data_IF_575183347346
#
_entry.id   IF_575183347346
#
_cell.length_a   1.000
_cell.length_b   1.000
_cell.length_c   1.000
_cell.angle_alpha   90.00
_cell.angle_beta   90.00
_cell.angle_gamma   90.00
#
_symmetry.space_group_name_H-M   'P 1'
#
loop_
_entity.id
_entity.type
_entity.pdbx_description
1 polymer ?
#
# COMPACT_ATOMS: atom_id res chain seq x y z
N UNK A 1 23.38 17.61 -30.17
CA UNK A 1 23.27 17.24 -30.54
C UNK A 1 21.80 16.74 -29.24
N UNK A 2 20.62 17.37 -29.25
CA UNK A 2 19.35 17.78 -28.06
C UNK A 2 18.86 16.00 -28.40
N UNK A 3 18.55 15.33 -27.12
CA UNK A 3 17.69 13.90 -26.97
C UNK A 3 16.66 14.52 -27.09
N UNK A 4 15.65 13.55 -27.95
CA UNK A 4 14.28 13.96 -28.12
C UNK A 4 13.85 12.48 -26.61
N UNK A 5 13.90 12.69 -25.51
CA UNK A 5 13.25 11.79 -24.88
C UNK A 5 12.34 12.27 -23.34
N UNK A 6 11.34 13.38 -23.45
CA UNK A 6 10.89 13.90 -22.55
C UNK A 6 9.14 13.52 -23.40
N UNK A 7 8.63 13.14 -24.15
CA UNK A 7 7.46 13.25 -24.98
C UNK A 7 6.36 12.03 -24.92
N UNK A 8 7.11 10.90 -23.45
CA UNK A 8 5.99 10.18 -23.67
C UNK A 8 5.31 9.77 -22.55
N UNK A 9 5.39 11.11 -21.61
CA UNK A 9 4.52 10.79 -20.17
C UNK A 9 3.00 11.99 -20.15
N UNK A 10 3.09 12.80 -21.81
CA UNK A 10 1.88 13.42 -21.83
C UNK A 10 0.75 12.96 -21.87
N UNK A 11 0.18 11.29 -22.41
CA UNK A 11 -1.04 10.85 -22.15
C UNK A 11 -1.63 10.51 -21.24
N UNK A 12 -0.80 10.22 -20.03
CA UNK A 12 -1.77 10.09 -18.58
C UNK A 12 -1.34 11.88 -17.49
N UNK A 13 -0.68 12.39 -18.07
CA UNK A 13 -0.65 13.48 -17.33
C UNK A 13 -1.77 14.60 -17.24
N UNK A 14 -2.87 14.44 -18.52
CA UNK A 14 -3.79 15.26 -18.58
C UNK A 14 -4.78 14.56 -17.70
N UNK A 15 -4.72 13.37 -17.44
CA UNK A 15 -6.04 12.65 -16.17
C UNK A 15 -5.08 12.81 -15.17
N UNK A 16 -4.07 12.48 -14.84
CA UNK A 16 -3.41 12.79 -13.83
C UNK A 16 -3.84 14.27 -12.98
N UNK A 17 -3.81 15.42 -14.08
CA UNK A 17 -3.60 16.97 -13.67
C UNK A 17 -5.41 17.22 -13.97
N UNK A 18 -5.94 16.38 -14.03
CA UNK A 18 -7.36 16.64 -14.08
C UNK A 18 -8.28 15.70 -12.76
N UNK A 19 -7.97 15.08 -12.34
CA UNK A 19 -7.41 14.45 -11.05
C UNK A 19 -7.35 15.30 -10.21
N UNK A 20 -6.12 15.78 -10.08
CA UNK A 20 -5.84 17.08 -9.64
C UNK A 20 -6.49 18.40 -9.28
N UNK A 21 -7.73 18.54 -9.36
CA UNK A 21 -8.37 19.67 -9.38
C UNK A 21 -9.68 19.14 -8.47
N UNK A 22 -9.44 19.43 -7.02
CA UNK A 22 -10.55 19.30 -5.98
C UNK A 22 -11.34 18.05 -5.53
N UNK A 23 -9.53 17.74 -5.03
CA UNK A 23 -9.42 16.38 -4.13
C UNK A 23 -10.32 17.22 -2.88
N UNK A 24 -11.19 16.15 -2.35
CA UNK A 24 -12.02 15.76 -0.63
C UNK A 24 -10.19 16.05 -0.23
N UNK A 25 -9.87 17.07 0.40
CA UNK A 25 -8.62 16.59 2.07
C UNK A 25 -8.60 15.65 2.70
N UNK A 26 -9.55 14.44 2.46
CA UNK A 26 -10.13 13.84 3.24
C UNK A 26 -8.96 12.95 4.15
N UNK A 27 -8.14 12.17 4.22
CA UNK A 27 -6.84 11.84 4.36
C UNK A 27 -6.19 12.56 5.04
N UNK A 28 -6.27 13.99 4.66
CA UNK A 28 -5.73 15.19 5.85
C UNK A 28 -6.78 15.47 6.98
N UNK A 29 -8.35 15.33 7.01
CA UNK A 29 -8.74 15.25 7.79
C UNK A 29 -9.07 14.17 8.54
N UNK A 30 -8.69 13.10 8.36
CA UNK A 30 -8.41 11.60 9.31
C UNK A 30 -6.91 12.13 9.66
N UNK A 31 -6.48 12.16 9.31
CA UNK A 31 -4.57 12.70 10.06
C UNK A 31 -4.82 13.78 10.72
N UNK A 32 -5.78 14.58 10.80
CA UNK A 32 -5.63 15.67 11.72
C UNK A 32 -6.77 15.53 12.93
N UNK A 33 -7.85 14.37 12.54
CA UNK A 33 -8.52 14.04 14.22
C UNK A 33 -8.82 12.63 14.10
N UNK A 34 -8.00 11.47 13.69
CA UNK A 34 -8.22 10.01 13.59
C UNK A 34 -9.18 9.41 14.59
N UNK A 35 -8.91 9.76 15.72
CA UNK A 35 -9.82 8.58 16.96
C UNK A 35 -11.35 9.52 16.28
N UNK A 36 -11.58 10.57 16.28
CA UNK A 36 -13.00 10.75 15.57
C UNK A 36 -13.59 10.51 14.39
N UNK A 37 -12.34 10.46 13.58
CA UNK A 37 -13.00 9.87 12.33
C UNK A 37 -13.10 8.15 12.28
N UNK A 38 -12.56 7.62 12.67
CA UNK A 38 -12.72 6.44 12.95
C UNK A 38 -13.53 5.51 13.76
N UNK A 39 -14.10 7.32 15.07
CA UNK A 39 -15.41 6.54 15.66
C UNK A 39 -16.61 6.45 15.35
N UNK A 40 -16.56 7.66 14.48
CA UNK A 40 -17.89 7.74 13.80
C UNK A 40 -17.87 6.81 12.37
N UNK A 41 -16.98 6.22 11.75
CA UNK A 41 -17.21 5.63 10.47
C UNK A 41 -17.33 4.00 10.95
N UNK A 42 -16.90 3.63 12.26
CA UNK A 42 -16.89 2.14 13.03
C UNK A 42 -18.05 2.15 13.52
N UNK A 43 -18.91 3.34 14.14
CA UNK A 43 -20.28 3.37 14.37
C UNK A 43 -21.01 3.08 13.13
N UNK A 44 -20.85 3.93 11.80
CA UNK A 44 -21.21 3.73 10.55
C UNK A 44 -21.58 2.29 10.19
N UNK A 45 -20.65 1.64 10.57
CA UNK A 45 -20.38 0.09 9.81
C UNK A 45 -21.06 -0.62 10.59
N UNK A 46 -21.00 -0.23 12.17
CA UNK A 46 -22.07 -0.98 13.21
C UNK A 46 -23.31 -1.31 12.76
N UNK A 47 -23.78 0.15 12.98
CA UNK A 47 -25.41 0.61 12.50
C UNK A 47 -25.58 -0.37 11.05
N UNK A 48 -25.05 -0.19 10.09
CA UNK A 48 -25.24 -0.50 8.53
C UNK A 48 -24.94 -1.98 7.93
N UNK A 49 -23.99 -2.28 9.00
CA UNK A 49 -22.99 -3.87 7.80
C UNK A 49 -22.34 -3.21 6.75
N UNK A 50 -21.90 -4.33 5.88
CA UNK A 50 -21.35 -3.95 4.81
C UNK A 50 -22.16 -2.92 3.91
N UNK A 51 -23.25 -2.41 4.08
CA UNK A 51 -24.43 -1.55 3.24
C UNK A 51 -24.15 -0.14 3.58
N UNK A 52 -23.57 0.20 4.66
CA UNK A 52 -23.02 1.31 5.68
C UNK A 52 -22.22 2.36 4.22
N UNK A 53 -23.48 3.71 4.14
CA UNK A 53 -22.87 4.66 3.07
C UNK A 53 -21.25 5.58 3.15
N UNK A 54 -20.45 5.37 2.00
CA UNK A 54 -19.19 5.96 2.48
C UNK A 54 -19.06 6.93 0.99
N UNK A 55 -19.98 8.07 1.90
CA UNK A 55 -19.74 9.02 0.69
C UNK A 55 -18.02 9.99 0.15
N UNK A 56 -17.36 9.47 1.37
CA UNK A 56 -15.81 9.54 1.30
C UNK A 56 -15.19 8.69 -0.25
N UNK A 57 -15.87 7.40 0.09
CA UNK A 57 -15.66 6.98 -1.55
C UNK A 57 -15.64 7.54 -3.07
N UNK A 58 -16.52 8.29 -2.95
CA UNK A 58 -17.26 8.64 -4.04
C UNK A 58 -15.81 9.29 -5.03
N UNK A 59 -15.11 9.72 -4.87
CA UNK A 59 -13.98 10.51 -5.85
C UNK A 59 -12.82 9.11 -6.40
N UNK A 60 -12.73 7.99 -5.49
CA UNK A 60 -12.02 6.79 -6.27
C UNK A 60 -13.07 6.58 -6.65
N UNK A 61 -13.97 6.26 -7.05
CA UNK A 61 -15.25 5.47 -7.66
C UNK A 61 -15.40 6.28 -9.02
N UNK A 62 -15.73 7.64 -9.17
CA UNK A 62 -15.50 8.46 -9.95
C UNK A 62 -14.44 8.18 -10.75
N UNK A 63 -13.13 8.77 -10.22
CA UNK A 63 -12.04 8.54 -11.13
C UNK A 63 -11.88 7.08 -11.76
N UNK A 64 -12.39 6.46 -11.14
CA UNK A 64 -12.53 4.66 -12.29
C UNK A 64 -13.05 5.22 -12.92
N UNK A 65 -14.63 6.03 -13.18
CA UNK A 65 -15.38 5.66 -14.05
C UNK A 65 -15.24 6.71 -15.32
N UNK A 66 -14.36 7.65 -14.47
CA UNK A 66 -13.43 8.74 -15.94
C UNK A 66 -12.47 7.75 -16.58
N UNK A 67 -11.83 6.96 -16.06
CA UNK A 67 -11.10 6.42 -17.01
C UNK A 67 -11.07 5.51 -17.67
N UNK A 68 -12.34 4.49 -17.24
CA UNK A 68 -13.25 3.45 -18.24
C UNK A 68 -13.93 4.18 -19.21
N UNK A 69 -14.62 6.20 -18.92
CA UNK A 69 -14.70 6.56 -20.20
C UNK A 69 -13.63 7.08 -21.16
N UNK A 70 -12.73 7.24 -20.91
CA UNK A 70 -11.12 7.53 -21.84
C UNK A 70 -11.10 6.77 -23.14
N UNK A 71 -10.62 7.54 -23.96
CA UNK A 71 -10.46 7.18 -25.47
C UNK A 71 -9.60 6.15 -25.31
N UNK A 72 -8.91 5.96 -24.94
CA UNK A 72 -7.52 5.54 -24.51
C UNK A 72 -7.98 3.68 -24.15
N UNK A 73 -8.82 3.55 -22.56
CA UNK A 73 -9.34 2.24 -22.43
C UNK A 73 -10.49 2.03 -23.47
N UNK A 74 -11.21 2.55 -24.10
CA UNK A 74 -12.23 2.40 -25.14
C UNK A 74 -11.56 1.79 -26.65
N UNK A 75 -10.75 2.62 -26.99
CA UNK A 75 -9.54 1.89 -28.00
C UNK A 75 -8.89 0.84 -28.11
N UNK A 76 -8.21 0.35 -26.73
CA UNK A 76 -8.00 -1.27 -26.19
C UNK A 76 -9.01 -2.15 -26.34
N UNK A 77 -10.23 -1.97 -25.84
CA UNK A 77 -11.42 -3.09 -25.64
C UNK A 77 -11.49 -3.22 -27.28
N UNK A 78 -11.81 -2.13 -27.59
CA UNK A 78 -11.67 -1.91 -29.32
C UNK A 78 -10.94 -2.73 -30.26
N UNK A 79 -9.36 -2.76 -29.92
CA UNK A 79 -8.06 -3.86 -30.24
C UNK A 79 -8.35 -4.84 -29.69
N UNK A 80 -8.98 -5.57 -28.65
CA UNK A 80 -9.07 -6.75 -27.96
C UNK A 80 -10.51 -7.00 -27.30
N UNK A 81 -11.26 -7.22 -28.20
CA UNK A 81 -12.60 -7.79 -27.84
C UNK A 81 -12.80 -8.47 -26.58
N UNK A 82 -12.10 -9.41 -26.55
CA UNK A 82 -12.56 -10.28 -25.27
C UNK A 82 -12.66 -9.59 -23.83
N UNK A 83 -11.68 -8.55 -24.09
CA UNK A 83 -11.87 -7.35 -22.50
C UNK A 83 -13.79 -6.82 -22.71
N UNK A 84 -14.02 -6.75 -23.54
CA UNK A 84 -15.62 -6.34 -24.23
C UNK A 84 -16.37 -6.34 -23.10
N UNK A 85 -16.81 -7.78 -22.37
CA UNK A 85 -17.63 -8.01 -21.14
C UNK A 85 -17.22 -7.65 -20.00
N UNK A 86 -16.12 -7.57 -19.60
CA UNK A 86 -15.18 -7.45 -18.48
C UNK A 86 -15.21 -5.79 -18.39
N UNK A 87 -15.07 -5.33 -19.57
CA UNK A 87 -15.21 -3.79 -19.52
C UNK A 87 -17.05 -3.19 -19.09
N UNK A 88 -18.42 -3.71 -19.93
CA UNK A 88 -19.32 -3.05 -19.55
C UNK A 88 -19.66 -3.65 -17.91
N UNK A 89 -19.04 -5.23 -17.67
CA UNK A 89 -19.46 -5.91 -16.01
C UNK A 89 -18.64 -4.82 -15.60
N UNK A 90 -17.74 -4.20 -15.35
CA UNK A 90 -16.93 -2.98 -14.66
C UNK A 90 -17.60 -1.80 -14.58
N UNK A 91 -17.61 -1.38 -16.24
CA UNK A 91 -18.17 0.07 -16.05
C UNK A 91 -20.16 0.13 -14.96
N UNK A 92 -20.83 -1.26 -15.35
CA UNK A 92 -21.98 -1.41 -14.63
C UNK A 92 -22.08 -1.39 -13.45
N UNK A 93 -21.01 -1.89 -12.95
CA UNK A 93 -20.51 -2.29 -11.46
C UNK A 93 -20.46 -1.18 -10.81
N UNK A 94 -19.80 0.01 -10.81
CA UNK A 94 -18.97 1.22 -11.23
C UNK A 94 -20.14 2.01 -11.07
N UNK A 95 -21.04 2.21 -11.77
CA UNK A 95 -22.56 2.84 -12.29
C UNK A 95 -23.47 2.47 -10.84
N UNK A 96 -23.77 1.26 -10.74
CA UNK A 96 -24.18 0.70 -9.68
C UNK A 96 -24.16 1.29 -7.85
N UNK A 97 -22.81 1.36 -7.75
CA UNK A 97 -22.58 1.91 -6.75
C UNK A 97 -22.72 3.50 -6.46
N UNK A 98 -22.98 4.33 -7.31
CA UNK A 98 -23.61 6.03 -7.21
C UNK A 98 -24.98 6.09 -7.15
N UNK A 99 -26.00 4.59 -7.38
CA UNK A 99 -27.37 5.14 -7.20
C UNK A 99 -27.76 5.47 -6.03
N UNK A 100 -28.99 6.36 -6.15
CA UNK A 100 -29.62 7.30 -4.96
C UNK A 100 -31.04 6.34 -5.20
N UNK A 101 -31.59 5.39 -4.35
CA UNK A 101 -32.63 4.94 -3.88
C UNK A 101 -33.91 5.78 -3.67
N UNK A 102 -35.01 6.25 -3.94
CA UNK A 102 -36.11 7.00 -3.52
C UNK A 102 -37.39 5.72 -4.01
N UNK A 103 -38.31 5.64 -3.13
CA UNK A 103 -39.29 4.91 -3.11
C UNK A 103 -40.54 6.02 -3.35
N UNK A 104 -41.23 5.63 -4.32
CA UNK A 104 -42.49 6.86 -4.78
C UNK A 104 -43.46 6.24 -4.55
N UNK A 105 -44.34 6.55 -3.20
CA UNK A 105 -45.83 5.95 -3.29
C UNK A 105 -45.62 4.86 -2.01
N UNK A 106 -46.83 5.03 -0.76
CA UNK A 106 -46.78 4.01 0.15
C UNK A 106 -46.80 2.65 0.49
N UNK A 107 -47.09 2.36 -0.77
CA UNK A 107 -47.46 0.75 -0.77
C UNK A 107 -46.38 0.20 -1.66
N UNK A 108 -44.99 0.80 -2.04
CA UNK A 108 -44.10 -0.10 -2.76
C UNK A 108 -43.71 -1.40 -2.00
N UNK A 109 -43.43 -2.38 -2.44
CA UNK A 109 -43.45 -3.68 -1.74
C UNK A 109 -42.22 -4.29 -1.32
N UNK A 110 -40.82 -3.40 -2.09
CA UNK A 110 -39.24 -3.81 -2.06
C UNK A 110 -38.64 -2.64 -1.24
N UNK A 111 -37.73 -3.04 0.00
CA UNK A 111 -37.24 -2.13 0.28
C UNK A 111 -35.84 -1.85 -0.37
N UNK A 112 -35.37 -0.74 -0.15
CA UNK A 112 -34.42 -0.25 -0.90
C UNK A 112 -33.53 -0.86 -0.80
N UNK A 113 -32.17 -1.45 -1.35
CA UNK A 113 -30.79 -2.37 -0.74
C UNK A 113 -30.11 -1.79 0.13
N UNK A 114 -29.86 -0.33 -0.26
CA UNK A 114 -29.23 0.81 0.48
C UNK A 114 -29.61 2.09 0.60
N UNK A 115 -29.28 2.48 1.86
CA UNK A 115 -29.60 3.86 1.98
C UNK A 115 -29.08 5.08 1.60
N UNK A 116 -28.00 4.48 1.38
CA UNK A 116 -27.42 5.90 0.29
C UNK A 116 -26.38 5.55 -0.60
N UNK A 117 -25.84 6.28 -1.93
CA UNK A 117 -24.80 5.69 -2.61
C UNK A 117 -23.44 4.82 -1.53
N UNK A 118 -22.64 4.55 -2.50
CA UNK A 118 -21.14 4.27 -2.05
C UNK A 118 -21.58 3.15 -0.54
N UNK A 119 -22.23 2.08 -1.06
CA UNK A 119 -22.15 0.93 0.31
C UNK A 119 -20.61 0.45 0.48
N UNK A 120 -20.60 0.22 1.90
CA UNK A 120 -18.92 -0.11 1.95
C UNK A 120 -18.11 -0.90 1.72
N UNK A 121 -18.75 -2.32 1.71
CA UNK A 121 -18.28 -3.16 1.27
C UNK A 121 -18.45 -3.43 -0.63
N UNK A 122 -19.64 -3.23 -0.82
CA UNK A 122 -19.60 -3.08 -2.58
C UNK A 122 -18.82 -2.45 -3.17
N UNK A 123 -18.32 -1.50 -2.05
CA UNK A 123 -17.60 0.03 -2.83
C UNK A 123 -16.12 -0.88 -3.01
N UNK A 124 -15.94 -1.22 -1.91
CA UNK A 124 -14.31 -1.88 -1.95
C UNK A 124 -14.06 -3.08 -3.21
N UNK A 125 -15.23 -3.77 -3.22
CA UNK A 125 -15.04 -4.95 -4.20
C UNK A 125 -15.39 -4.07 -5.62
N UNK A 126 -16.12 -3.34 -6.02
CA UNK A 126 -15.81 -2.40 -6.85
C UNK A 126 -14.96 -1.60 -7.55
N UNK A 127 -14.05 -1.48 -6.51
CA UNK A 127 -12.99 -0.80 -6.77
C UNK A 127 -11.63 -1.56 -6.86
N UNK A 128 -11.86 -2.49 -6.37
CA UNK A 128 -10.77 -3.34 -7.06
C UNK A 128 -10.81 -4.33 -7.92
N UNK A 129 -12.54 -4.28 -8.53
CA UNK A 129 -12.65 -4.63 -10.00
C UNK A 129 -11.90 -3.89 -10.83
N UNK A 130 -12.18 -2.37 -10.27
CA UNK A 130 -12.84 -1.22 -11.53
C UNK A 130 -10.52 -1.50 -11.75
N UNK A 131 -9.95 -1.33 -10.70
CA UNK A 131 -8.66 -1.66 -10.67
C UNK A 131 -7.86 -2.96 -11.84
N UNK A 132 -8.76 -4.21 -11.04
CA UNK A 132 -8.35 -5.47 -12.01
C UNK A 132 -8.61 -4.81 -13.54
N UNK A 133 -9.90 -4.33 -13.95
CA UNK A 133 -10.08 -3.95 -15.29
C UNK A 133 -8.52 -3.54 -15.96
N UNK A 134 -8.42 -2.39 -15.14
CA UNK A 134 -7.39 -1.11 -15.85
C UNK A 134 -5.93 -1.74 -15.79
N UNK A 135 -5.59 -2.50 -14.53
CA UNK A 135 -4.26 -3.59 -14.62
C UNK A 135 -4.61 -4.47 -15.67
N UNK A 136 -5.62 -4.45 -16.25
CA UNK A 136 -4.95 -5.21 -18.01
C UNK A 136 -5.21 -4.62 -18.94
N UNK A 137 -5.44 -3.35 -18.49
CA UNK A 137 -5.00 -2.38 -19.70
C UNK A 137 -3.63 -1.86 -19.76
N UNK A 138 -3.28 -1.88 -18.99
CA UNK A 138 -1.71 -1.44 -18.39
C UNK A 138 -0.86 -2.15 -18.81
N UNK A 139 -1.03 -4.02 -18.51
CA UNK A 139 -0.70 -4.55 -19.10
C UNK A 139 -0.36 -4.76 -20.80
N UNK A 140 -1.39 -4.73 -21.25
CA UNK A 140 -2.08 -4.87 -22.46
C UNK A 140 -1.02 -3.68 -23.44
N UNK A 141 -0.63 -2.71 -22.49
CA UNK A 141 -0.07 -1.23 -23.42
C UNK A 141 1.21 -1.03 -22.85
N UNK A 142 1.57 -2.11 -21.58
CA UNK A 142 3.39 -1.51 -21.05
C UNK A 142 3.83 -2.85 -20.85
N UNK A 143 5.22 -2.78 -21.56
CA UNK A 143 6.03 -3.82 -21.12
C UNK A 143 7.17 -3.20 -20.15
N UNK A 144 7.41 -4.24 -18.93
CA UNK A 144 8.53 -4.10 -17.87
C UNK A 144 7.74 -4.04 -16.35
N UNK A 145 5.89 -4.31 -17.12
CA UNK A 145 5.51 -4.00 -15.55
C UNK A 145 5.83 -5.55 -15.17
N UNK A 146 6.13 -5.74 -13.61
CA UNK A 146 6.35 -7.36 -12.98
C UNK A 146 5.07 -7.73 -12.73
N UNK A 147 5.55 -9.20 -12.86
CA UNK A 147 4.19 -10.56 -12.73
C UNK A 147 3.73 -9.76 -11.35
N UNK A 148 1.94 -10.61 -11.21
CA UNK A 148 1.74 -10.04 -10.03
C UNK A 148 2.20 -10.70 -9.21
N UNK A 149 2.71 -10.10 -7.74
CA UNK A 149 3.56 -10.57 -6.25
C UNK A 149 2.44 -10.27 -5.37
N UNK A 150 1.89 -9.52 -5.07
CA UNK A 150 0.88 -9.31 -3.88
C UNK A 150 -0.25 -9.79 -4.21
N UNK A 151 -0.89 -9.92 -5.30
CA UNK A 151 -2.35 -10.34 -5.85
C UNK A 151 -2.00 -12.23 -5.96
N UNK A 152 -1.00 -12.51 -6.11
CA UNK A 152 -0.72 -14.23 -6.19
C UNK A 152 -0.44 -14.41 -4.56
N UNK A 153 -0.23 -13.38 -3.60
CA UNK A 153 0.37 -13.95 -2.47
C UNK A 153 -0.62 -13.66 -1.08
N UNK A 154 -1.97 -12.68 -1.62
CA UNK A 154 -2.08 -12.50 -0.46
C UNK A 154 -3.90 -12.17 -0.61
N UNK A 155 -4.14 -12.34 -2.27
CA UNK A 155 -5.77 -12.48 -3.03
C UNK A 155 -6.80 -13.17 -2.03
N UNK A 156 -6.43 -14.22 -1.08
CA UNK A 156 -7.24 -14.88 -0.35
C UNK A 156 -7.44 -14.51 1.24
N UNK A 157 -6.58 -13.25 0.97
CA UNK A 157 -6.75 -12.38 2.20
C UNK A 157 -7.73 -11.53 2.41
N UNK A 158 -7.69 -10.80 1.09
CA UNK A 158 -8.71 -10.33 0.79
C UNK A 158 -10.39 -10.83 1.03
N UNK A 159 -10.32 -11.58 0.45
CA UNK A 159 -11.72 -12.82 0.80
C UNK A 159 -12.01 -13.24 2.13
N UNK A 160 -11.05 -13.10 2.83
CA UNK A 160 -11.32 -13.35 4.43
C UNK A 160 -11.79 -11.54 5.18
N UNK A 161 -11.02 -11.01 4.95
CA UNK A 161 -11.01 -9.65 5.68
C UNK A 161 -12.16 -9.01 5.03
N UNK A 162 -12.49 -9.18 3.41
CA UNK A 162 -14.01 -8.32 3.36
C UNK A 162 -15.24 -9.60 3.78
N UNK A 163 -15.10 -10.58 3.68
CA UNK A 163 -16.55 -11.76 3.72
C UNK A 163 -16.91 -12.30 4.82
N UNK A 164 -16.01 -12.50 6.03
CA UNK A 164 -16.12 -13.13 7.58
C UNK A 164 -15.59 -12.06 8.51
N UNK A 165 -15.46 -11.05 8.29
CA UNK A 165 -15.30 -9.89 9.36
C UNK A 165 -15.45 -8.73 9.18
N UNK A 166 -17.17 -7.75 8.99
CA UNK A 166 -17.69 -6.87 9.10
C UNK A 166 -17.41 -5.94 10.66
N UNK A 167 -16.97 -7.02 11.60
CA UNK A 167 -16.49 -6.54 13.02
C UNK A 167 -15.36 -6.35 13.17
N UNK A 168 -14.54 -6.53 12.47
CA UNK A 168 -13.26 -6.34 12.29
C UNK A 168 -13.18 -4.84 12.89
N UNK A 169 -11.76 -4.68 13.59
CA UNK A 169 -11.42 -3.44 14.04
C UNK A 169 -10.97 -2.50 13.24
N UNK A 170 -10.31 -3.37 11.73
CA UNK A 170 -9.78 -2.11 10.94
C UNK A 170 -10.69 -1.62 9.71
N UNK A 171 -10.68 -0.45 9.32
CA UNK A 171 -11.43 0.31 8.27
C UNK A 171 -10.95 0.14 7.13
N UNK A 172 -10.92 -0.44 6.02
CA UNK A 172 -10.30 -0.47 4.84
C UNK A 172 -10.55 1.14 4.12
N UNK A 173 -10.05 1.66 3.71
CA UNK A 173 -10.65 2.80 3.05
C UNK A 173 -9.56 3.42 2.16
N UNK A 174 -10.29 3.18 0.61
CA UNK A 174 -9.64 3.29 -0.87
C UNK A 174 -9.42 5.15 -0.75
N UNK A 175 -8.55 5.27 -1.27
CA UNK A 175 -8.25 6.78 -1.93
C UNK A 175 -7.71 6.98 -3.04
N UNK A 176 -7.59 8.08 -4.04
CA UNK A 176 -6.72 8.60 -4.71
C UNK A 176 -5.69 9.31 -4.20
N UNK A 177 -5.92 9.99 -3.04
CA UNK A 177 -5.04 11.67 -2.40
C UNK A 177 -3.81 10.69 -2.41
N UNK A 178 -2.80 11.60 -2.60
CA UNK A 178 -1.28 11.42 -2.53
C UNK A 178 -0.55 10.70 -0.98
N UNK A 179 -0.81 9.94 -0.39
CA UNK A 179 -0.72 10.02 1.03
C UNK A 179 1.17 10.02 1.08
N UNK A 180 1.47 11.04 2.37
CA UNK A 180 2.92 11.28 2.61
C UNK A 180 3.26 10.55 3.92
N UNK A 181 4.18 10.18 3.86
CA UNK A 181 5.11 9.62 5.19
C UNK A 181 4.28 10.27 6.58
N UNK A 182 3.96 11.00 6.52
CA UNK A 182 3.22 11.79 7.63
C UNK A 182 2.11 11.25 7.63
N UNK A 183 0.93 11.40 7.17
CA UNK A 183 -0.18 10.64 7.17
C UNK A 183 -0.40 9.16 7.63
N UNK A 184 0.63 8.10 7.41
CA UNK A 184 0.63 6.89 7.78
C UNK A 184 1.23 6.86 8.95
N UNK A 185 1.94 7.64 9.56
CA UNK A 185 2.57 7.78 10.84
C UNK A 185 1.57 8.71 12.08
N UNK A 186 1.11 9.54 11.63
CA UNK A 186 -0.04 10.36 12.39
C UNK A 186 -1.37 9.80 12.24
N UNK A 187 -1.78 8.69 10.99
CA UNK A 187 -2.97 8.41 11.48
C UNK A 187 -2.86 6.46 12.28
N UNK A 188 -1.66 6.24 12.13
CA UNK A 188 -1.56 5.07 12.91
C UNK A 188 -1.72 4.77 14.08
N UNK A 189 -2.49 5.52 14.89
CA UNK A 189 -3.17 5.57 16.35
C UNK A 189 -4.63 5.01 16.31
N UNK A 190 -5.28 4.92 15.22
CA UNK A 190 -6.62 4.11 14.27
C UNK A 190 -6.22 2.98 13.48
N UNK A 191 -7.04 1.74 13.12
CA UNK A 191 -7.13 1.48 11.98
C UNK A 191 -7.63 1.54 11.36
N UNK A 192 -7.33 2.95 10.72
CA UNK A 192 -7.91 2.89 9.20
C UNK A 192 -6.93 2.41 8.01
N UNK A 193 -7.75 1.59 7.42
CA UNK A 193 -6.51 0.77 6.26
C UNK A 193 -6.32 1.78 5.14
N UNK A 194 -5.36 2.66 4.95
CA UNK A 194 -5.48 3.42 3.34
C UNK A 194 -5.32 2.25 2.45
N UNK A 195 -6.10 2.56 1.28
CA UNK A 195 -5.69 1.61 -0.31
C UNK A 195 -5.75 2.59 -1.38
N UNK A 196 -4.02 2.61 -2.07
CA UNK A 196 -4.48 3.37 -3.08
C UNK A 196 -4.91 2.86 -4.37
N UNK A 197 -5.64 4.23 -5.02
CA UNK A 197 -6.67 3.86 -5.64
C UNK A 197 -5.59 4.88 -6.93
N UNK A 198 -4.81 3.80 -7.66
CA UNK A 198 -3.81 4.42 -8.46
C UNK A 198 -4.26 3.91 -10.04
N UNK A 199 -4.46 4.88 -10.60
CA UNK A 199 -4.62 4.85 -12.47
C UNK A 199 -3.47 4.32 -12.99
N UNK A 200 -2.16 5.11 -12.81
CA UNK A 200 -0.95 5.14 -13.20
C UNK A 200 -0.33 3.52 -12.27
N UNK A 201 0.76 2.88 -13.39
CA UNK A 201 1.67 2.52 -12.29
C UNK A 201 2.36 2.90 -11.75
N UNK A 202 2.22 2.55 -10.27
CA UNK A 202 2.93 3.68 -9.01
C UNK A 202 4.51 2.52 -9.00
N UNK A 203 5.55 3.92 -8.57
CA UNK A 203 6.54 2.75 -8.05
C UNK A 203 6.78 2.79 -6.37
N UNK A 204 6.63 1.47 -6.11
CA UNK A 204 6.64 1.14 -4.81
C UNK A 204 7.33 -0.05 -4.39
N UNK A 205 8.28 -0.06 -3.46
CA UNK A 205 8.95 -1.65 -2.75
C UNK A 205 10.10 -1.91 -3.98
N UNK A 206 10.52 -1.03 -4.85
CA UNK A 206 11.53 -1.17 -5.51
C UNK A 206 10.83 -1.50 -6.84
N UNK A 207 9.69 -1.33 -6.80
CA UNK A 207 9.16 -2.03 -8.33
C UNK A 207 8.30 -1.07 -8.66
N UNK A 208 7.83 -0.47 -10.10
CA UNK A 208 6.45 -0.47 -10.86
C UNK A 208 5.10 -1.58 -10.67
N UNK A 209 4.52 -1.02 -9.26
CA UNK A 209 2.95 -2.05 -9.33
C UNK A 209 2.07 -0.88 -9.92
N UNK A 210 1.64 -2.20 -10.59
CA UNK A 210 0.64 -1.87 -11.66
C UNK A 210 -0.47 -1.48 -10.38
N UNK A 211 -1.64 -0.59 -10.70
CA UNK A 211 -2.65 -0.57 -10.45
C UNK A 211 -3.52 -1.67 -9.18
N UNK A 212 -3.64 -2.59 -9.30
CA UNK A 212 -4.39 -3.98 -8.68
C UNK A 212 -2.81 -4.03 -7.69
N UNK A 213 -2.25 -4.41 -8.21
CA UNK A 213 -0.81 -4.98 -7.42
C UNK A 213 -0.58 -3.65 -6.29
N UNK A 214 -0.90 -2.60 -6.62
CA UNK A 214 -0.23 -1.69 -5.00
C UNK A 214 -1.81 -1.30 -4.39
N UNK A 215 -2.92 -1.67 -4.72
CA UNK A 215 -3.98 -2.40 -3.91
C UNK A 215 -3.98 -3.36 -2.89
N UNK A 216 -3.32 -4.22 -3.54
CA UNK A 216 -2.88 -5.35 -2.52
C UNK A 216 -2.04 -5.31 -1.80
N UNK A 217 -0.95 -4.52 -2.04
CA UNK A 217 0.60 -4.24 -1.38
C UNK A 217 0.04 -3.91 -0.41
N UNK A 218 -0.83 -2.48 -0.09
CA UNK A 218 -1.38 -1.83 0.73
C UNK A 218 -2.72 -2.27 1.98
N UNK A 219 -3.19 -3.18 1.25
CA UNK A 219 -4.38 -4.22 1.83
C UNK A 219 -3.40 -5.37 2.58
N UNK A 220 -1.88 -6.03 2.34
CA UNK A 220 -1.34 -6.60 3.29
C UNK A 220 -0.74 -6.22 4.38
N UNK A 221 -0.35 -4.53 4.05
CA UNK A 221 -0.12 -3.25 5.21
C UNK A 221 -1.28 -3.42 6.39
N UNK A 222 -2.30 -3.24 5.13
CA UNK A 222 -3.24 -2.77 6.63
C UNK A 222 -4.02 -4.00 7.25
N UNK A 223 -3.72 -5.85 6.68
CA UNK A 223 -3.94 -6.88 7.37
C UNK A 223 -2.37 -6.81 8.63
N UNK A 224 -1.15 -6.51 8.52
CA UNK A 224 -0.21 -6.88 9.57
C UNK A 224 -0.80 -5.72 10.54
N UNK A 225 -1.27 -4.52 10.42
CA UNK A 225 -1.75 -3.57 10.96
C UNK A 225 -2.83 -4.25 12.48
N UNK A 226 -4.04 -4.90 11.49
CA UNK A 226 -4.85 -5.08 12.19
C UNK A 226 -3.56 -6.67 13.36
N UNK A 227 -3.49 -7.11 12.42
CA UNK A 227 -2.81 -8.33 13.55
C UNK A 227 -1.36 -7.86 14.50
N UNK A 228 -1.21 -6.73 14.46
CA UNK A 228 0.08 -6.67 15.39
C UNK A 228 -1.05 -5.36 16.54
N UNK A 229 -1.77 -5.15 15.95
CA UNK A 229 -2.74 -4.50 17.00
C UNK A 229 -3.37 -5.86 18.12
N UNK A 230 -3.93 -6.53 17.47
CA UNK A 230 -4.90 -7.95 17.99
C UNK A 230 -3.77 -9.01 19.32
N UNK A 231 -2.38 -9.00 18.49
CA UNK A 231 -2.05 -9.06 19.48
C UNK A 231 -1.73 -8.22 20.91
N UNK A 232 -1.36 -6.65 20.31
CA UNK A 232 -1.56 -6.23 21.62
C UNK A 232 -1.89 -6.46 22.04
N UNK A 233 -3.48 -6.18 21.77
CA UNK A 233 -5.01 -6.11 22.61
C UNK A 233 -4.54 -7.50 23.57
N UNK A 234 -4.24 -8.32 23.26
CA UNK A 234 -4.27 -9.48 23.90
C UNK A 234 -2.87 -9.60 24.43
N UNK A 235 -2.20 -9.27 23.92
CA UNK A 235 -1.33 -9.21 25.55
C UNK A 235 -0.88 -8.34 26.58
N UNK A 236 -1.96 -6.92 26.43
CA UNK A 236 -1.85 -5.87 27.68
C UNK A 236 -3.48 -6.71 27.91
N UNK A 237 -4.14 -7.50 27.81
CA UNK A 237 -5.55 -7.95 28.09
C UNK A 237 -6.90 -6.83 28.09
N UNK A 238 -6.33 -5.88 27.04
CA UNK A 238 -7.49 -4.55 27.16
C UNK A 238 -8.28 -4.70 26.45
N UNK A 239 -9.47 -3.76 25.76
CA UNK A 239 -10.25 -3.41 25.00
C UNK A 239 -9.53 -3.06 23.79
N UNK A 240 -10.17 -2.91 22.19
CA UNK A 240 -9.96 -2.25 21.36
C UNK A 240 -9.78 -1.04 21.66
N UNK A 241 -10.87 -0.48 21.90
CA UNK A 241 -10.77 1.03 22.50
C UNK A 241 -9.97 1.81 23.49
N UNK A 242 -9.66 0.68 24.69
CA UNK A 242 -8.20 1.26 25.28
C UNK A 242 -7.43 1.55 24.59
N UNK A 243 -6.72 0.00 23.55
CA UNK A 243 -5.80 -0.11 22.70
C UNK A 243 -5.50 1.59 22.48
N UNK A 244 -6.41 1.61 21.18
CA UNK A 244 -6.55 2.74 20.51
C UNK A 244 -6.58 4.03 20.85
N UNK A 245 -7.00 4.50 22.40
CA UNK A 245 -6.71 5.32 23.15
C UNK A 245 -5.07 5.78 23.67
N UNK A 246 -4.50 4.33 23.92
CA UNK A 246 -3.45 4.29 24.25
C UNK A 246 -2.34 4.89 22.85
N UNK A 247 -2.41 4.11 21.84
CA UNK A 247 -1.95 4.28 20.69
C UNK A 247 -2.15 6.05 20.33
N UNK A 248 -3.17 6.75 20.34
CA UNK A 248 -3.40 7.84 20.22
C UNK A 248 -2.61 8.91 20.94
N UNK A 249 -2.54 8.41 22.19
CA UNK A 249 -1.84 9.17 23.60
C UNK A 249 0.18 8.71 23.25
N UNK A 250 0.28 7.79 22.40
CA UNK A 250 1.64 7.33 22.24
C UNK A 250 2.15 8.30 20.98
N UNK A 251 1.02 8.49 20.10
CA UNK A 251 1.26 9.44 18.84
C UNK A 251 1.29 10.61 19.46
N UNK A 252 0.29 11.50 19.85
CA UNK A 252 -0.14 12.81 20.33
C UNK A 252 1.41 13.60 21.34
N UNK A 253 1.48 12.40 22.63
CA UNK A 253 3.02 13.26 22.66
C UNK A 253 4.17 12.56 22.80
N UNK A 254 4.47 11.49 22.17
CA UNK A 254 5.75 11.35 21.55
C UNK A 254 6.09 11.44 19.66
N UNK A 255 5.40 11.06 19.00
CA UNK A 255 5.76 10.97 17.92
C UNK A 255 5.21 11.99 16.97
N UNK A 256 4.20 12.98 17.10
CA UNK A 256 3.80 14.12 16.52
C UNK A 256 4.98 15.42 17.39
N UNK A 257 5.46 15.25 18.11
CA UNK A 257 6.05 16.56 18.87
C UNK A 257 7.50 16.43 18.75
N UNK A 258 8.05 14.85 18.07
CA UNK A 258 9.61 14.60 18.12
C UNK A 258 9.70 14.61 16.35
N UNK A 259 9.22 14.86 15.91
CA UNK A 259 8.65 15.03 13.95
C UNK A 259 8.43 16.24 13.41
N UNK A 260 7.91 16.87 14.17
CA UNK A 260 7.50 18.49 14.11
C UNK A 260 8.43 19.07 13.66
N UNK A 261 8.51 20.31 12.75
CA UNK A 261 9.86 20.85 12.35
C UNK A 261 9.36 22.20 12.05
N UNK A 262 9.82 23.20 12.99
CA UNK A 262 9.71 24.58 12.97
C UNK A 262 10.83 25.27 12.08
N UNK A 263 10.29 26.39 11.13
CA UNK A 263 11.46 27.42 10.83
C UNK A 263 12.53 27.85 11.54
N UNK A 264 12.73 27.47 12.66
CA UNK A 264 13.87 28.02 13.78
C UNK A 264 14.47 27.02 14.57
N UNK A 265 14.66 25.31 13.90
CA UNK A 265 15.73 24.69 14.19
C UNK A 265 16.83 24.95 13.69
N UNK A 266 17.70 24.18 14.47
CA UNK A 266 19.15 23.73 13.09
C UNK A 266 19.29 23.01 12.26
N UNK A 267 19.94 23.59 11.08
CA UNK A 267 19.63 22.62 10.15
C UNK A 267 19.67 21.12 10.45
N UNK A 268 21.10 20.12 11.46
CA UNK A 268 21.24 19.14 11.75
C UNK A 268 20.04 18.74 12.34
N UNK A 269 19.69 19.71 13.50
CA UNK A 269 17.85 18.83 14.17
C UNK A 269 16.97 18.46 12.90
N UNK A 270 16.89 19.82 12.37
CA UNK A 270 15.79 19.45 11.72
C UNK A 270 15.94 18.15 10.60
N UNK A 271 17.61 17.59 10.25
CA UNK A 271 17.59 16.58 9.15
C UNK A 271 17.40 14.92 10.24
N UNK A 272 18.12 15.48 11.38
CA UNK A 272 17.44 14.33 12.83
C UNK A 272 16.12 14.31 12.63
N UNK A 273 15.06 15.45 12.59
CA UNK A 273 13.56 14.87 13.11
C UNK A 273 13.13 14.25 11.69
N UNK A 274 13.59 14.94 10.62
CA UNK A 274 12.90 14.34 9.16
C UNK A 274 13.65 12.32 9.08
N UNK A 275 14.59 12.42 9.37
CA UNK A 275 15.15 10.97 9.91
C UNK A 275 14.19 10.08 10.40
N UNK A 276 14.14 10.44 11.71
CA UNK A 276 12.77 10.40 12.61
C UNK A 276 11.28 9.61 12.22
N UNK A 277 10.69 10.87 11.61
CA UNK A 277 9.87 10.65 10.55
C UNK A 277 9.76 9.14 9.67
N UNK A 278 10.74 9.15 8.98
CA UNK A 278 11.00 8.41 7.94
C UNK A 278 10.92 6.99 9.26
N UNK A 279 12.04 6.86 10.04
CA UNK A 279 11.66 5.49 10.96
C UNK A 279 10.55 5.40 11.59
N UNK A 280 10.00 6.10 11.70
CA UNK A 280 8.22 5.75 12.18
C UNK A 280 7.89 5.27 11.78
N UNK A 281 7.64 5.66 10.03
CA UNK A 281 6.98 5.19 8.82
C UNK A 281 7.38 3.51 8.77
N UNK A 282 8.60 3.19 8.95
CA UNK A 282 8.79 1.87 8.41
C UNK A 282 8.68 1.15 9.72
N UNK A 283 8.26 1.96 11.14
CA UNK A 283 7.85 0.78 11.69
C UNK A 283 6.35 0.84 11.86
N UNK A 284 5.79 2.04 11.64
CA UNK A 284 4.34 1.97 11.93
C UNK A 284 3.50 1.35 10.59
N UNK A 285 4.15 1.04 9.25
CA UNK A 285 3.84 1.20 7.99
C UNK A 285 4.43 0.04 7.55
N UNK A 286 5.80 -0.50 7.64
CA UNK A 286 6.50 -1.42 6.68
C UNK A 286 6.20 -2.91 7.93
N UNK A 287 6.74 -2.53 8.90
CA UNK A 287 6.75 -3.66 9.67
C UNK A 287 5.40 -4.19 10.60
N UNK A 288 4.65 -2.36 10.75
CA UNK A 288 2.94 -2.80 11.06
C UNK A 288 3.16 -2.58 12.79
N UNK A 289 4.02 -2.37 13.86
CA UNK A 289 4.14 -2.59 14.96
C UNK A 289 2.96 -1.36 15.54
N UNK A 290 2.06 -1.66 16.28
CA UNK A 290 1.56 -1.31 17.45
C UNK A 290 2.31 -0.05 18.10
N UNK A 291 1.43 1.43 18.27
CA UNK A 291 2.28 2.89 18.45
C UNK A 291 2.65 2.46 20.10
N UNK A 292 3.52 1.93 20.62
CA UNK A 292 3.72 1.33 22.18
C UNK A 292 5.33 1.54 22.50
N UNK A 293 5.54 2.01 23.68
CA UNK A 293 7.14 1.59 24.43
C UNK A 293 7.71 0.79 23.93
N UNK A 294 6.86 -0.70 24.36
CA UNK A 294 7.48 -2.11 24.70
C UNK A 294 7.73 -2.30 22.63
N UNK A 295 7.13 -2.92 21.98
CA UNK A 295 7.46 -2.67 20.50
C UNK A 295 7.79 -1.78 19.89
N UNK A 296 8.47 -0.53 19.85
CA UNK A 296 9.44 0.20 19.50
C UNK A 296 10.63 -0.41 20.01
N UNK A 297 10.90 -0.68 21.15
CA UNK A 297 12.07 -1.33 21.95
C UNK A 297 12.28 -2.79 21.23
N UNK A 298 11.16 -3.07 21.42
CA UNK A 298 11.75 -5.01 20.71
C UNK A 298 12.22 -4.83 19.33
N UNK A 299 11.54 -3.70 18.35
CA UNK A 299 11.98 -3.84 16.90
C UNK A 299 13.27 -3.13 16.78
N UNK A 300 13.76 -2.32 17.69
CA UNK A 300 15.20 -1.28 17.97
C UNK A 300 16.11 -2.58 18.40
N UNK A 301 15.82 -3.75 19.33
CA UNK A 301 16.48 -5.08 19.74
C UNK A 301 16.85 -5.63 18.60
N UNK A 302 16.04 -5.73 17.52
CA UNK A 302 16.12 -6.97 16.42
C UNK A 302 17.52 -6.78 16.17
N UNK A 303 17.60 -7.98 15.90
CA UNK A 303 19.10 -8.14 15.43
C UNK A 303 18.89 -8.49 13.38
N UNK A 304 19.43 -8.12 13.00
CA UNK A 304 20.11 -8.14 11.18
C UNK A 304 20.26 -9.84 11.22
N UNK A 305 19.10 -10.00 10.36
CA UNK A 305 19.26 -11.62 10.28
C UNK A 305 17.89 -11.54 11.02
N UNK A 306 17.25 -11.66 11.78
CA UNK A 306 16.06 -11.06 12.20
C UNK A 306 15.03 -11.79 11.68
N UNK A 307 13.71 -12.47 12.21
CA UNK A 307 13.04 -13.66 11.57
C UNK A 307 11.61 -12.29 11.03
N UNK A 308 11.29 -12.00 9.61
CA UNK A 308 10.21 -11.15 8.80
C UNK A 308 9.24 -12.50 8.59
N UNK A 309 7.94 -12.41 9.20
CA UNK A 309 6.77 -13.39 9.20
C UNK A 309 6.94 -13.47 7.55
N UNK A 310 6.63 -13.77 6.76
CA UNK A 310 6.66 -14.53 5.42
C UNK A 310 5.14 -15.71 4.96
N UNK A 311 4.43 -15.69 4.08
CA UNK A 311 3.37 -16.65 3.79
C UNK A 311 3.66 -17.56 2.29
N UNK A 312 3.50 -18.63 2.07
CA UNK A 312 3.82 -18.86 0.98
C UNK A 312 2.63 -19.97 0.42
N UNK A 313 1.98 -20.44 -0.36
CA UNK A 313 0.81 -20.82 -0.78
C UNK A 313 1.75 -22.32 -1.35
N UNK A 314 2.05 -23.61 -0.60
CA UNK A 314 2.60 -24.62 -1.53
C UNK A 314 1.63 -25.79 -0.41
N UNK A 315 2.43 -26.94 -1.59
CA UNK A 315 1.32 -28.69 -1.21
C UNK A 315 2.41 -29.36 -0.14
N UNK A 316 2.27 -30.40 0.17
CA UNK A 316 2.35 -31.48 0.88
C UNK A 316 3.81 -31.86 0.41
N UNK A 317 4.33 -31.93 -0.97
CA UNK A 317 5.44 -32.47 -1.51
C UNK A 317 6.52 -30.73 -0.86
N UNK A 318 6.07 -30.17 -0.43
CA UNK A 318 7.10 -29.04 -0.49
C UNK A 318 8.16 -28.70 0.93
N UNK A 319 9.71 -28.94 0.61
CA UNK A 319 10.32 -29.14 1.99
C UNK A 319 10.92 -27.79 1.98
N UNK A 320 11.13 -27.65 3.54
CA UNK A 320 11.61 -26.14 4.10
C UNK A 320 12.84 -25.77 3.52
N UNK A 321 13.71 -26.70 2.84
CA UNK A 321 15.20 -26.49 2.26
C UNK A 321 15.04 -25.42 1.45
N UNK A 322 14.12 -25.57 0.44
CA UNK A 322 13.45 -25.55 -0.81
C UNK A 322 13.19 -23.98 -0.99
N UNK A 323 12.99 -22.90 0.23
CA UNK A 323 12.66 -21.43 0.27
C UNK A 323 13.66 -20.74 0.21
N UNK A 324 15.21 -21.11 -0.12
CA UNK A 324 16.15 -20.31 -0.68
C UNK A 324 15.96 -20.41 -2.24
N UNK A 325 15.67 -21.61 -2.59
CA UNK A 325 15.44 -21.47 -4.61
C UNK A 325 14.23 -20.78 -4.74
N UNK A 326 13.30 -20.03 -4.04
CA UNK A 326 12.19 -19.46 -4.22
C UNK A 326 12.71 -17.81 -3.81
N UNK A 327 14.14 -17.31 -3.93
CA UNK A 327 14.69 -16.53 -3.48
C UNK A 327 14.78 -15.71 -4.71
N UNK A 328 14.06 -14.48 -4.66
CA UNK A 328 14.64 -13.28 -5.72
C UNK A 328 15.50 -12.84 -5.70
N UNK A 329 16.11 -12.06 -6.41
CA UNK A 329 16.98 -10.97 -6.92
C UNK A 329 17.04 -10.30 -5.73
N UNK A 330 15.91 -9.91 -5.35
CA UNK A 330 15.79 -8.59 -4.33
C UNK A 330 15.74 -8.92 -2.95
N UNK A 331 15.92 -10.39 -2.56
CA UNK A 331 15.72 -11.27 -1.29
C UNK A 331 14.67 -11.28 -0.92
N UNK A 332 13.46 -11.37 -1.90
CA UNK A 332 11.98 -11.46 -1.61
C UNK A 332 12.07 -12.79 -1.50
N UNK A 333 10.72 -13.86 -0.92
CA UNK A 333 10.54 -14.99 -1.96
C UNK A 333 9.53 -15.01 -2.91
N UNK A 334 9.55 -15.73 -4.10
CA UNK A 334 8.91 -16.20 -4.69
C UNK A 334 7.21 -15.75 -4.32
N UNK A 335 5.95 -15.29 -5.12
CA UNK A 335 4.77 -15.30 -4.37
C UNK A 335 3.63 -16.30 -5.10
N UNK A 336 3.12 -16.65 -4.33
CA UNK A 336 1.75 -17.72 -4.80
C UNK A 336 2.32 -19.11 -4.98
N UNK A 337 1.26 -19.43 -6.24
CA UNK A 337 1.74 -21.11 -6.57
C UNK A 337 2.09 -20.83 -8.19
N UNK A 338 2.80 -21.59 -8.10
CA UNK A 338 3.66 -21.44 -9.53
C UNK A 338 2.69 -22.11 -10.55
N UNK A 339 1.90 -21.63 -11.07
CA UNK A 339 0.96 -21.84 -12.12
C UNK A 339 0.74 -23.30 -13.08
N UNK A 340 2.13 -22.94 -13.53
CA UNK A 340 2.61 -24.11 -14.44
C UNK A 340 2.58 -25.29 -13.90
N UNK A 341 2.93 -25.45 -12.84
CA UNK A 341 3.26 -26.61 -11.82
C UNK A 341 1.51 -27.06 -11.26
N UNK A 342 0.61 -26.43 -12.08
CA UNK A 342 -1.11 -26.23 -11.00
C UNK A 342 -1.26 -28.05 -12.37
N UNK A 343 -1.03 -28.52 -13.10
CA UNK A 343 -1.38 -29.17 -13.72
C UNK A 343 -0.99 -30.73 -12.79
N UNK A 344 0.27 -31.03 -12.27
CA UNK A 344 0.84 -31.64 -11.14
C UNK A 344 0.25 -31.94 -9.59
N UNK A 345 0.16 -30.18 -9.51
CA UNK A 345 -0.01 -29.99 -8.18
C UNK A 345 -1.38 -30.82 -7.76
N UNK A 346 -1.45 -31.41 -6.88
CA UNK A 346 -3.12 -32.06 -5.66
C UNK A 346 -3.89 -30.74 -5.40
N UNK A 347 -4.35 -30.14 -5.71
CA UNK A 347 -5.15 -28.93 -5.65
C UNK A 347 -5.94 -29.19 -4.38
N UNK A 348 -6.21 -30.09 -3.70
CA UNK A 348 -6.82 -30.36 -2.64
C UNK A 348 -5.88 -29.99 -1.25
N UNK A 349 -4.66 -30.07 -1.79
CA UNK A 349 -3.53 -30.87 -0.67
C UNK A 349 -2.69 -29.16 -0.63
N UNK A 350 -3.24 -28.09 -1.06
CA UNK A 350 -2.67 -26.88 -1.03
C UNK A 350 -3.37 -26.11 0.70
N UNK A 351 -2.03 -25.76 1.06
CA UNK A 351 -2.43 -25.21 2.41
C UNK A 351 -1.23 -23.88 1.81
N UNK A 352 -1.30 -22.54 3.01
CA UNK A 352 -0.58 -21.70 3.27
C UNK A 352 0.42 -22.07 4.09
N UNK A 353 1.27 -22.36 4.10
CA UNK A 353 2.47 -22.03 5.47
C UNK A 353 2.64 -20.80 5.93
N UNK A 354 3.00 -20.09 6.75
CA UNK A 354 3.36 -19.34 7.48
C UNK A 354 5.19 -19.45 8.00
N UNK A 355 5.76 -18.83 8.29
CA UNK A 355 7.31 -19.24 8.49
C UNK A 355 8.10 -18.30 8.97
N UNK A 356 9.01 -18.27 9.03
CA UNK A 356 9.93 -16.76 9.22
C UNK A 356 10.80 -16.58 8.40
N UNK A 357 11.42 -15.54 7.71
CA UNK A 357 12.61 -15.55 7.31
C UNK A 357 13.74 -14.36 7.55
N UNK A 358 14.88 -14.57 6.91
CA UNK A 358 15.85 -13.54 7.18
C UNK A 358 15.74 -12.19 6.64
N UNK A 359 15.37 -10.94 7.27
CA UNK A 359 15.04 -10.11 7.00
C UNK A 359 16.15 -9.15 7.60
N UNK A 360 16.82 -8.02 7.01
CA UNK A 360 17.75 -6.63 7.67
C UNK A 360 16.54 -5.44 8.42
N UNK A 361 17.44 -5.14 9.56
CA UNK A 361 16.72 -4.79 10.78
C UNK A 361 16.32 -2.96 10.03
N UNK A 362 15.07 -3.12 10.73
CA UNK A 362 14.22 -1.65 9.98
C UNK A 362 15.15 -0.91 9.86
N UNK A 363 16.15 -0.12 10.55
CA UNK A 363 17.22 0.80 10.15
C UNK A 363 17.94 1.01 9.63
N UNK A 364 18.37 -0.39 9.07
CA UNK A 364 19.47 -0.34 8.10
C UNK A 364 18.66 -0.91 6.67
N UNK A 365 17.30 -1.29 6.42
CA UNK A 365 16.60 -1.25 5.31
C UNK A 365 16.11 0.53 5.25
N UNK A 366 15.69 1.39 6.25
CA UNK A 366 15.57 2.64 5.87
C UNK A 366 16.75 3.57 5.21
N UNK A 367 18.06 3.12 6.17
CA UNK A 367 19.37 4.02 5.26
C UNK A 367 19.03 3.57 4.01
N UNK A 368 19.11 2.07 3.83
CA UNK A 368 19.10 1.71 2.68
C UNK A 368 18.35 2.27 1.47
N UNK A 369 17.19 2.47 1.89
CA UNK A 369 16.05 3.06 0.84
C UNK A 369 15.95 4.46 0.77
N UNK A 370 16.79 4.96 1.67
CA UNK A 370 16.92 6.50 1.81
C UNK A 370 17.99 6.80 0.69
N UNK A 371 19.41 5.88 0.79
CA UNK A 371 20.55 6.11 -0.33
C UNK A 371 20.14 5.86 -1.27
N UNK A 372 19.69 4.74 -1.76
CA UNK A 372 18.87 4.61 -3.39
C UNK A 372 17.84 4.95 -3.84
N UNK A 373 17.35 6.63 -3.13
CA UNK A 373 16.30 7.56 -3.66
C UNK A 373 14.84 6.33 -3.62
N UNK A 374 14.84 5.62 -3.03
CA UNK A 374 13.42 5.19 -2.64
C UNK A 374 12.47 5.82 -2.25
N UNK A 375 12.84 6.90 -1.46
CA UNK A 375 12.09 7.91 -0.79
C UNK A 375 11.95 9.15 -1.80
N UNK A 376 12.81 9.63 -2.48
CA UNK A 376 13.08 10.60 -3.03
C UNK A 376 12.62 10.47 -4.74
N UNK A 377 11.77 9.18 -4.73
CA UNK A 377 11.04 8.83 -5.70
C UNK A 377 9.90 9.70 -6.06
N UNK A 378 9.15 9.98 -7.21
CA UNK A 378 7.71 10.67 -7.60
C UNK A 378 7.13 10.40 -6.61
N UNK A 379 6.27 11.66 -6.21
CA UNK A 379 5.02 11.91 -5.58
C UNK A 379 5.16 11.89 -3.75
N UNK A 380 6.60 11.61 -3.20
CA UNK A 380 6.85 12.04 -1.69
C UNK A 380 7.59 13.18 -2.10
N UNK A 381 6.79 14.77 -1.77
CA UNK A 381 7.54 15.63 -1.99
C UNK A 381 8.46 15.72 -0.58
N UNK A 382 9.64 15.95 -1.54
CA UNK A 382 10.86 16.42 -0.93
C UNK A 382 11.12 17.13 0.06
N UNK A 383 10.25 17.86 0.78
CA UNK A 383 10.07 18.84 0.95
C UNK A 383 10.29 18.55 2.79
N UNK A 384 10.25 16.96 2.93
CA UNK A 384 10.56 16.71 4.48
C UNK A 384 11.13 15.88 4.77
N UNK A 385 12.68 16.04 3.49
CA UNK A 385 13.65 14.94 3.91
C UNK A 385 14.79 15.67 3.67
N UNK A 386 16.10 15.14 4.40
CA UNK A 386 17.39 15.45 4.05
C UNK A 386 17.81 15.60 2.54
N UNK A 387 18.55 16.40 2.29
CA UNK A 387 19.54 16.40 0.69
C UNK A 387 20.24 14.99 0.63
N UNK A 388 20.24 13.83 -0.40
CA UNK A 388 20.66 13.04 -0.49
C UNK A 388 22.19 12.52 0.17
N UNK A 389 22.75 14.18 -0.03
CA UNK A 389 24.12 13.92 0.54
C UNK A 389 24.24 14.20 1.70
N UNK A 390 23.59 14.48 2.34
CA UNK A 390 23.63 14.86 3.50
C UNK A 390 22.88 13.60 4.73
N UNK A 391 22.56 12.59 4.29
CA UNK A 391 21.92 11.04 4.86
C UNK A 391 23.05 10.62 5.06
N UNK A 392 23.76 10.14 6.12
CA UNK A 392 25.09 9.68 6.72
C UNK A 392 24.38 8.76 7.92
N UNK A 393 25.29 7.60 7.82
CA UNK A 393 24.77 6.28 9.02
C UNK A 393 25.12 7.06 10.07
N UNK A 394 25.52 7.80 10.56
CA UNK A 394 25.97 8.70 12.05
C UNK A 394 24.75 9.91 12.21
N UNK A 395 23.65 10.48 11.63
CA UNK A 395 22.91 10.87 11.28
C UNK A 395 21.63 9.98 11.66
N UNK A 396 21.19 8.87 10.60
CA UNK A 396 20.43 7.75 10.61
C UNK A 396 20.83 7.15 12.46
N UNK A 397 21.98 6.89 12.81
CA UNK A 397 22.37 6.58 14.26
C UNK A 397 21.92 7.27 15.45
N UNK A 398 21.84 8.87 15.19
CA UNK A 398 21.40 10.16 15.75
C UNK A 398 19.94 10.09 15.63
N UNK A 399 19.15 9.68 14.98
CA UNK A 399 17.99 9.68 14.58
C UNK A 399 17.56 8.96 15.64
N UNK A 400 17.55 7.73 15.26
CA UNK A 400 17.92 6.36 15.74
C UNK A 400 17.87 6.72 17.65
N UNK A 401 18.68 7.02 17.75
CA UNK A 401 19.34 7.36 19.39
C UNK A 401 17.70 8.24 19.94
N UNK A 402 17.78 9.08 19.48
CA UNK A 402 16.39 9.79 19.91
C UNK A 402 15.10 9.49 19.70
N UNK A 403 14.71 8.51 18.92
CA UNK A 403 13.10 7.73 19.49
C UNK A 403 14.01 6.52 20.79
N UNK A 404 14.75 5.92 20.64
CA UNK A 404 15.09 5.26 21.74
C UNK A 404 14.88 6.07 23.11
N UNK A 405 15.86 7.32 23.22
CA UNK A 405 15.67 8.11 24.14
C UNK A 405 13.90 8.28 24.50
N UNK A 406 13.39 8.83 23.42
CA UNK A 406 11.84 9.40 23.26
C UNK A 406 10.90 8.11 24.43
N UNK A 407 11.45 6.76 24.15
CA UNK A 407 10.60 5.78 24.57
C UNK A 407 11.56 5.24 26.01
N UNK A 408 12.22 5.81 26.71
CA UNK A 408 13.03 5.56 28.00
C UNK A 408 14.11 3.72 27.31
N UNK A 409 14.40 3.78 26.30
CA UNK A 409 15.16 2.49 25.59
C UNK A 409 16.56 2.69 25.49
N UNK A 410 16.98 4.06 25.96
CA UNK A 410 18.58 4.34 25.71
C UNK A 410 19.68 3.45 26.33
N UNK A 411 19.19 2.83 27.53
CA UNK A 411 20.00 1.87 28.24
C UNK A 411 20.39 0.83 27.62
N UNK A 412 19.78 0.69 26.40
CA UNK A 412 19.73 -0.73 25.95
C UNK A 412 20.77 -0.49 24.77
N UNK A 413 21.03 0.32 24.12
CA UNK A 413 21.52 0.59 23.00
C UNK A 413 22.38 2.12 23.32
N UNK A 414 23.41 1.83 22.64
CA UNK A 414 24.42 3.37 22.20
C UNK A 414 24.67 3.61 21.03
N UNK A 415 24.76 4.58 21.03
CA UNK A 415 24.87 5.39 19.26
C UNK A 415 25.83 5.00 18.61
N UNK A 416 27.15 3.85 19.37
CA UNK A 416 27.86 3.02 18.32
C UNK A 416 27.07 1.90 18.08
N UNK A 417 26.50 0.82 18.99
CA UNK A 417 25.41 -0.18 18.24
C UNK A 417 24.23 0.51 17.79
N UNK A 418 23.34 1.26 17.21
CA UNK A 418 22.87 1.86 16.42
C UNK A 418 23.50 2.57 14.85
N UNK A 419 24.83 2.95 15.03
CA UNK A 419 25.50 3.05 14.07
C UNK A 419 25.83 1.91 13.05
N UNK A 420 26.81 0.61 13.83
CA UNK A 420 26.91 -0.92 13.77
C UNK A 420 25.80 -1.27 12.94
N UNK A 421 24.73 -1.46 13.44
CA UNK A 421 23.32 -1.50 12.57
C UNK A 421 23.14 -0.97 11.90
N UNK A 422 23.20 0.27 11.07
CA UNK A 422 23.08 1.22 10.20
C UNK A 422 23.72 0.71 8.99
N UNK A 423 24.86 0.59 9.70
CA UNK A 423 25.92 -0.32 8.67
C UNK A 423 26.30 -1.41 8.86
N UNK A 424 25.57 -2.67 9.09
CA UNK A 424 25.74 -3.74 9.07
C UNK A 424 25.55 -4.60 7.61
N UNK A 425 26.99 -5.02 7.23
CA UNK A 425 26.98 -5.76 5.74
C UNK A 425 26.49 -7.03 5.95
N UNK A 426 25.13 -7.23 4.99
CA UNK A 426 24.76 -8.53 4.51
C UNK A 426 22.97 -9.08 4.57
N UNK A 427 22.27 -7.66 4.54
CA UNK A 427 21.01 -8.48 4.04
C UNK A 427 20.12 -7.22 3.36
N UNK A 428 20.94 -6.41 3.17
CA UNK A 428 20.74 -5.18 1.62
C UNK A 428 19.69 -5.91 0.56
N UNK A 429 18.71 -5.50 0.00
CA UNK A 429 17.85 -5.64 -0.59
C UNK A 429 18.90 -4.57 -1.98
N UNK A 430 19.49 -5.41 -3.14
CA UNK A 430 19.83 -4.82 -4.03
C UNK A 430 19.03 -4.12 -4.19
N UNK A 431 18.31 -3.04 -3.82
CA UNK A 431 17.05 -2.01 -4.55
C UNK A 431 18.08 -1.32 -5.97
N UNK A 432 16.82 -1.68 -7.02
CA UNK A 432 17.32 -1.30 -8.52
C UNK A 432 17.49 0.39 -8.15
N UNK A 433 16.85 0.70 -7.37
CA UNK A 433 16.87 2.21 -7.41
C UNK A 433 15.96 2.83 -8.44
N UNK A 434 16.57 3.96 -9.15
CA UNK A 434 16.28 5.02 -10.30
C UNK A 434 17.00 3.81 -11.47
N UNK A 435 17.55 2.82 -11.49
CA UNK A 435 17.48 1.77 -12.58
C UNK A 435 17.15 0.98 -12.54
N UNK A 436 15.93 0.82 -11.96
CA UNK A 436 14.35 0.35 -12.60
C UNK A 436 13.93 0.54 -13.84
N UNK A 437 13.70 -0.23 -14.72
CA UNK A 437 13.44 -0.01 -16.03
C UNK A 437 11.71 0.68 -16.04
N UNK A 438 12.01 2.22 -16.38
CA UNK A 438 10.49 2.61 -16.65
C UNK A 438 9.80 1.74 -17.20
N UNK A 439 8.31 1.45 -16.76
CA UNK A 439 7.23 0.52 -18.23
C UNK A 439 7.07 1.25 -19.20
N UNK A 440 7.42 0.83 -20.50
CA UNK A 440 8.19 1.39 -21.75
C UNK A 440 6.73 1.10 -22.52
N UNK A 441 6.19 1.84 -23.68
CA UNK A 441 4.64 1.25 -24.17
C UNK A 441 5.20 0.49 -25.31
N UNK A 442 4.12 -1.15 -25.43
CA UNK A 442 4.54 -1.73 -26.23
C UNK A 442 4.54 -1.16 -27.70
N UNK A 443 5.85 -1.12 -28.60
CA UNK A 443 5.36 -0.55 -29.83
C UNK A 443 5.01 -1.77 -31.19
N UNK A 444 3.76 -1.80 -31.14
CA UNK A 444 3.31 -2.87 -31.95
C UNK A 444 3.67 -2.34 -33.19
N UNK A 445 4.35 -2.94 -34.10
CA UNK A 445 4.84 -2.78 -35.67
C UNK A 445 3.71 -2.38 -36.20
N UNK A 446 2.68 -1.40 -36.39
CA UNK A 446 0.93 -1.27 -37.03
C UNK A 446 1.14 -0.99 -38.28
N UNK A 447 3.31 -0.87 -39.42
CA UNK A 447 3.26 -0.85 -40.43
C UNK A 447 3.41 -1.69 -41.64
N UNK A 448 3.62 -3.30 -40.48
CA UNK A 448 3.73 -4.69 -41.67
C UNK A 448 2.54 -5.29 -41.55
N UNK A 449 1.70 -5.01 -41.10
CA UNK A 449 0.61 -5.96 -41.41
C UNK A 449 -0.22 -5.31 -42.17
N UNK A 450 -0.12 -4.49 -43.40
CA UNK A 450 -0.60 -3.39 -44.66
C UNK A 450 -0.02 -4.24 -46.00
N UNK A 451 0.76 -4.99 -46.15
CA UNK A 451 1.66 -5.10 -47.11
C UNK A 451 1.50 -6.80 -47.71
N UNK A 452 0.63 -7.39 -47.04
CA UNK A 452 0.29 -8.76 -47.15
C UNK A 452 -1.01 -8.99 -47.76
N UNK A 453 -1.57 -8.24 -48.73
CA UNK A 453 -2.70 -8.42 -49.76
C UNK A 453 -2.59 -9.96 -49.70
N UNK A 454 -3.12 -10.79 -49.86
CA UNK A 454 -3.19 -12.05 -51.02
C UNK A 454 -3.67 -11.62 -52.47
N UNK A 455 -3.08 -11.76 -53.15
CA UNK A 455 -3.37 -11.56 -54.35
C UNK A 455 -4.65 -12.72 -55.20
N UNK A 456 -5.90 -12.06 -55.14
CA UNK A 456 -7.14 -12.41 -55.56
C UNK A 456 -6.84 -13.27 -57.02
#
# INVERSE_FOLDING_TARGET
MAFPFLTRLNVIKPLVEQAKRGYSNIATQIMNNPMDYYSELRRRIKRDGALAGFPEFKESVETLQETLCSSEVKQIVKTNPSLSSLYYLTQNTLFHLTLNYKTVGDNYPHIPPVKSPYPYLPTILGIERGLEFIDNCVRLTYTDIPDFYHVKRYGYQMFSSYNCNLDSSIIYFPTIEPLSLEHFTKTRQVPIGFMGVSIPATFADAYYLSPLELYHHDSNHNRRIKSYNDLFIQDEQCTADEAYEQFNQFVENIVKPTTFCDKQIAKHEMYVRQLMEVLYFELFREYAIAPCKKQIIDAFLHEPDGLESFEHMIDDSFQSDQFDSLRLDNNNIQSGLNLDQLAQINRRAIQVRYFFNKGPNFITSAYNKLINNYYHGFDVHPKNLPPINEITPSLMASAACRILNDVNGSHLLNHQNLLNLVTAPGLLPKYPGFFTKHPQRIVRDEENSLTNKPNI
#
